data_IF_890655918452
#
_entry.id   IF_890655918452
#
_cell.length_a   1.000
_cell.length_b   1.000
_cell.length_c   1.000
_cell.angle_alpha   90.00
_cell.angle_beta   90.00
_cell.angle_gamma   90.00
#
_symmetry.space_group_name_H-M   'P 1'
#
loop_
_entity.id
_entity.type
_entity.pdbx_description
1 polymer ?
#
# COMPACT_ATOMS: atom_id res chain seq x y z
N UNK A 1 -13.39 -0.69 26.43
CA UNK A 1 -12.97 0.28 25.44
C UNK A 1 -12.23 0.37 24.78
N UNK A 2 -11.93 0.68 23.55
CA UNK A 2 -10.73 1.00 22.70
C UNK A 2 -10.48 2.25 22.81
N UNK A 3 -9.12 3.05 22.88
CA UNK A 3 -8.63 4.23 23.71
C UNK A 3 -8.75 5.13 22.26
N UNK A 4 -9.20 4.70 21.48
CA UNK A 4 -9.19 5.97 20.44
C UNK A 4 -8.46 6.28 19.07
N UNK A 5 -7.26 5.29 19.79
CA UNK A 5 -5.90 5.77 18.71
C UNK A 5 -6.19 5.11 17.24
N UNK A 6 -4.97 6.34 16.49
CA UNK A 6 -5.27 5.86 15.47
C UNK A 6 -3.84 5.05 15.11
N UNK A 7 -3.83 3.93 14.22
CA UNK A 7 -2.40 2.99 14.30
C UNK A 7 -2.71 3.09 12.65
N UNK A 8 -1.31 3.03 12.38
CA UNK A 8 -0.72 3.39 10.82
C UNK A 8 0.02 2.10 10.74
N UNK A 9 -0.45 1.37 9.61
CA UNK A 9 0.56 0.12 9.60
C UNK A 9 1.19 0.36 7.77
N UNK A 10 2.35 0.03 7.95
CA UNK A 10 3.00 0.28 6.26
C UNK A 10 3.57 -1.45 6.17
N UNK A 11 2.79 -2.31 5.65
CA UNK A 11 3.23 -3.60 5.02
C UNK A 11 3.16 -4.10 3.75
N UNK A 12 4.07 -4.62 2.99
CA UNK A 12 3.88 -5.69 1.64
C UNK A 12 2.52 -5.83 1.18
N UNK A 13 1.46 -6.66 2.67
CA UNK A 13 0.54 -6.87 2.51
C UNK A 13 -0.11 -7.97 0.90
N UNK A 14 1.06 -8.59 0.69
CA UNK A 14 0.56 -9.12 -0.97
C UNK A 14 -0.42 -10.02 -1.01
N UNK A 15 -1.29 -10.55 -0.16
CA UNK A 15 -2.05 -11.50 -0.87
C UNK A 15 -3.45 -10.57 0.43
N UNK A 16 -4.41 -10.80 -0.49
CA UNK A 16 -6.05 -10.60 -0.14
C UNK A 16 -6.35 -11.20 1.33
N UNK A 17 -6.42 -13.00 1.49
CA UNK A 17 -6.41 -13.18 2.54
C UNK A 17 -5.76 -12.53 3.94
N UNK A 18 -4.70 -12.09 3.59
CA UNK A 18 -4.07 -11.08 5.20
C UNK A 18 -4.27 -10.00 5.28
N UNK A 19 -4.81 -9.36 4.42
CA UNK A 19 -5.71 -7.48 4.42
C UNK A 19 -6.85 -8.71 4.88
N UNK A 20 -7.51 -9.24 4.56
CA UNK A 20 -9.11 -10.01 5.23
C UNK A 20 -9.15 -10.20 6.80
N UNK A 21 -7.77 -11.16 6.73
CA UNK A 21 -7.33 -11.59 7.89
C UNK A 21 -7.55 -9.94 9.01
N UNK A 22 -6.60 -9.36 9.09
CA UNK A 22 -6.29 -8.10 9.81
C UNK A 22 -7.72 -7.52 9.79
N UNK A 23 -8.65 -7.37 8.82
CA UNK A 23 -10.46 -6.22 8.96
C UNK A 23 -10.90 -7.12 9.58
N UNK A 24 -10.98 -8.68 9.68
CA UNK A 24 -12.05 -9.46 10.89
C UNK A 24 -11.90 -8.99 11.82
N UNK A 25 -10.64 -9.01 12.31
CA UNK A 25 -9.64 -8.27 13.97
C UNK A 25 -9.80 -7.62 14.25
N UNK A 26 -10.10 -6.53 13.39
CA UNK A 26 -10.57 -4.66 14.02
C UNK A 26 -11.82 -4.16 13.65
N UNK A 27 -12.14 -3.07 14.19
CA UNK A 27 -13.65 -2.71 13.73
C UNK A 27 -13.51 -1.76 13.04
N UNK A 28 -12.37 -1.03 12.68
CA UNK A 28 -12.66 -0.01 11.45
C UNK A 28 -11.24 -0.24 10.76
N UNK A 29 -11.19 -0.47 9.61
CA UNK A 29 -9.89 -0.42 8.89
C UNK A 29 -10.11 1.18 7.84
N UNK A 30 -8.89 1.83 7.25
CA UNK A 30 -8.73 2.17 5.78
C UNK A 30 -7.89 1.74 5.21
N UNK A 31 -7.94 1.04 3.77
CA UNK A 31 -6.83 0.04 3.20
C UNK A 31 -6.75 1.20 1.85
N UNK A 32 -5.17 1.85 1.99
CA UNK A 32 -5.05 2.88 0.85
C UNK A 32 -3.65 1.71 0.62
N UNK A 33 -4.15 1.91 -0.52
CA UNK A 33 -3.17 1.20 -1.88
C UNK A 33 -2.18 1.86 -2.13
N UNK A 34 -1.28 2.05 -2.23
CA UNK A 34 0.06 2.67 -3.40
C UNK A 34 0.49 1.57 -3.80
N UNK A 35 0.49 2.01 -5.52
CA UNK A 35 0.99 1.41 -6.35
C UNK A 35 1.78 2.31 -7.41
N UNK A 36 2.67 1.46 -7.85
CA UNK A 36 3.69 2.12 -8.87
C UNK A 36 4.12 0.83 -10.04
N UNK A 37 4.40 1.82 -10.76
CA UNK A 37 4.97 0.78 -12.34
C UNK A 37 6.03 -0.21 -11.31
N UNK A 38 6.23 -1.28 -11.63
CA UNK A 38 7.34 -2.12 -11.31
C UNK A 38 8.99 -1.93 -12.30
N UNK A 39 8.62 -1.47 -13.24
CA UNK A 39 9.84 -0.69 -14.11
C UNK A 39 10.57 0.57 -13.13
N UNK A 40 9.73 1.79 -12.11
CA UNK A 40 10.24 2.34 -11.40
C UNK A 40 10.53 2.02 -10.17
N UNK A 41 10.81 0.87 -9.77
CA UNK A 41 11.18 0.55 -8.02
C UNK A 41 12.75 0.33 -8.76
N UNK A 42 13.23 0.17 -10.04
CA UNK A 42 14.44 -0.86 -10.37
C UNK A 42 15.15 0.85 -9.84
N UNK A 43 16.91 0.99 -9.98
CA UNK A 43 17.95 2.04 -9.95
C UNK A 43 17.55 2.70 -8.44
N UNK A 44 17.42 3.80 -8.57
CA UNK A 44 17.50 4.82 -7.67
C UNK A 44 16.26 4.75 -6.32
N UNK A 45 15.75 3.88 -6.58
CA UNK A 45 14.10 2.96 -5.65
C UNK A 45 14.94 2.09 -5.01
N UNK A 46 15.63 1.56 -5.64
CA UNK A 46 15.85 0.18 -4.53
C UNK A 46 16.61 0.40 -3.51
N UNK A 47 16.49 0.95 -2.52
CA UNK A 47 17.10 1.18 -1.65
C UNK A 47 17.75 0.42 -1.16
N UNK A 48 17.12 -0.68 -1.09
CA UNK A 48 17.54 -1.80 -0.27
C UNK A 48 18.11 -2.84 -1.31
N UNK A 49 18.68 -2.69 -2.45
CA UNK A 49 18.84 -3.87 -3.39
C UNK A 49 18.23 -4.85 -3.94
N UNK A 50 16.85 -4.71 -3.19
CA UNK A 50 16.24 -5.72 -3.29
C UNK A 50 15.68 -6.77 -4.67
N UNK A 51 15.24 -5.68 -5.56
CA UNK A 51 14.95 -5.86 -6.84
C UNK A 51 16.15 -6.46 -7.77
N UNK A 52 17.84 -5.74 -7.68
CA UNK A 52 18.49 -6.02 -8.25
C UNK A 52 18.98 -7.41 -7.90
N UNK A 53 19.08 -8.03 -6.59
CA UNK A 53 19.46 -9.40 -5.55
C UNK A 53 18.18 -10.36 -6.47
N UNK A 54 17.11 -9.83 -6.68
CA UNK A 54 16.11 -10.91 -7.53
C UNK A 54 16.39 -10.81 -8.81
N UNK A 55 16.65 -9.33 -9.17
CA UNK A 55 17.29 -9.84 -11.02
C UNK A 55 18.14 -10.85 -11.36
N UNK A 56 19.27 -10.47 -10.44
CA UNK A 56 20.23 -11.26 -10.31
C UNK A 56 20.48 -13.02 -9.95
N UNK A 57 18.95 -13.30 -9.32
CA UNK A 57 18.44 -14.24 -9.20
C UNK A 57 19.05 -15.06 -7.38
N UNK A 58 19.28 -14.03 -6.40
CA UNK A 58 20.45 -13.97 -5.35
C UNK A 58 18.54 -13.95 -4.73
N UNK A 59 17.81 -13.40 -4.43
CA UNK A 59 16.38 -13.49 -4.01
C UNK A 59 15.45 -14.06 -5.07
N UNK A 60 14.87 -15.03 -4.98
CA UNK A 60 13.28 -15.97 -5.48
C UNK A 60 12.50 -15.73 -4.66
N UNK A 61 11.87 -15.36 -3.86
CA UNK A 61 10.68 -14.78 -3.25
C UNK A 61 10.82 -13.70 -3.09
N UNK A 62 10.82 -12.57 -3.64
CA UNK A 62 10.17 -11.29 -4.07
C UNK A 62 9.22 -11.19 -3.86
N UNK A 63 7.87 -10.76 -3.56
CA UNK A 63 6.73 -10.32 -3.89
C UNK A 63 6.32 -9.38 -4.94
N UNK A 64 5.89 -9.50 -6.00
CA UNK A 64 6.09 -9.57 -7.34
C UNK A 64 6.96 -9.47 -8.16
N UNK A 65 7.51 -9.95 -8.19
CA UNK A 65 8.84 -10.80 -9.15
C UNK A 65 8.57 -12.40 -8.72
N UNK A 66 9.15 -13.30 -8.06
CA UNK A 66 8.97 -14.72 -7.60
C UNK A 66 8.01 -15.23 -6.66
N UNK A 67 7.00 -14.45 -5.98
CA UNK A 67 5.59 -14.62 -5.40
C UNK A 67 5.23 -13.83 -5.85
N UNK A 68 3.27 -14.00 -5.86
CA UNK A 68 2.92 -13.42 -6.30
C UNK A 68 1.79 -12.40 -5.65
N UNK A 69 1.51 -10.73 -6.17
CA UNK A 69 1.57 -9.83 -5.46
C UNK A 69 -0.20 -9.56 -6.41
N UNK A 70 -0.75 -9.35 -4.75
CA UNK A 70 -2.39 -9.43 -5.27
C UNK A 70 -2.82 -8.40 -5.59
N UNK A 71 -3.43 -7.34 -5.84
CA UNK A 71 -3.71 -6.18 -6.04
C UNK A 71 -5.28 -6.35 -5.03
N UNK A 72 -5.32 -5.44 -4.43
CA UNK A 72 -6.27 -5.15 -3.14
C UNK A 72 -7.74 -4.85 -4.12
N UNK A 73 -8.88 -6.02 -4.15
CA UNK A 73 -10.07 -5.88 -4.85
C UNK A 73 -11.04 -4.40 -4.56
N UNK A 74 -10.88 -3.85 -3.04
CA UNK A 74 -11.71 -3.02 -2.55
C UNK A 74 -10.70 -2.31 -1.79
N UNK A 75 -9.75 -1.25 -2.44
CA UNK A 75 -9.30 -0.20 -1.30
C UNK A 75 -9.83 0.96 -1.66
N UNK A 76 -10.36 1.46 0.10
CA UNK A 76 -10.48 2.84 0.14
C UNK A 76 -10.26 4.12 -0.50
N UNK A 77 -8.87 4.21 -0.41
CA UNK A 77 -7.95 4.92 -1.61
C UNK A 77 -7.01 4.59 -2.01
N UNK A 78 -6.62 4.84 -3.45
CA UNK A 78 -5.44 4.37 -4.31
C UNK A 78 -4.49 5.25 -4.71
N UNK A 79 -3.16 5.52 -4.68
CA UNK A 79 -2.19 6.46 -5.36
C UNK A 79 -1.30 5.74 -6.05
N UNK A 80 -0.87 6.19 -7.39
CA UNK A 80 -0.02 5.58 -8.23
C UNK A 80 0.78 6.80 -7.94
N UNK A 81 2.16 6.13 -7.25
CA UNK A 81 2.95 6.83 -6.71
C UNK A 81 4.67 6.67 -7.92
N UNK A 82 4.42 6.66 -8.79
CA UNK A 82 5.00 6.29 -10.29
C UNK A 82 6.35 7.67 -10.41
N UNK A 83 5.46 8.90 -10.32
CA UNK A 83 6.07 9.84 -10.89
C UNK A 83 4.97 10.94 -9.42
N UNK A 84 4.89 10.52 -8.43
CA UNK A 84 4.13 11.38 -7.66
C UNK A 84 4.99 11.56 -6.31
N UNK A 85 5.41 12.68 -5.63
CA UNK A 85 5.97 13.34 -4.48
C UNK A 85 5.59 12.41 -3.62
N UNK A 86 6.23 12.20 -2.64
CA UNK A 86 5.77 11.70 -1.40
C UNK A 86 4.53 12.76 -0.81
N UNK A 87 5.07 13.59 -0.69
CA UNK A 87 4.41 14.82 -0.78
C UNK A 87 3.28 15.13 -0.83
N UNK A 88 2.90 14.95 -2.32
CA UNK A 88 1.53 15.01 -2.72
C UNK A 88 0.92 13.88 -2.99
N UNK A 89 1.20 12.60 -2.28
CA UNK A 89 0.91 11.43 -2.14
C UNK A 89 0.26 11.59 -0.43
N UNK A 90 1.15 12.00 0.60
CA UNK A 90 0.95 12.65 1.75
C UNK A 90 -0.78 13.35 1.70
N UNK A 91 -0.53 14.41 1.10
CA UNK A 91 -1.73 15.55 1.25
C UNK A 91 -2.79 15.18 0.43
N UNK A 92 -2.48 13.98 -0.17
CA UNK A 92 -4.03 13.96 -0.96
C UNK A 92 -4.32 12.43 -0.46
N UNK A 93 -3.90 11.80 0.76
CA UNK A 93 -4.21 10.50 1.44
C UNK A 93 -4.95 10.89 2.75
N UNK A 94 -4.18 12.45 3.47
CA UNK A 94 -4.87 13.03 4.24
C UNK A 94 -6.49 13.97 4.20
N UNK A 95 -6.56 14.56 3.00
CA UNK A 95 -7.65 15.01 2.31
C UNK A 95 -8.32 13.84 2.29
N UNK A 96 -8.37 12.67 1.65
CA UNK A 96 -9.41 11.55 1.37
C UNK A 96 -9.37 11.05 2.87
N UNK A 97 -9.00 10.48 3.71
CA UNK A 97 -9.24 10.43 4.77
C UNK A 97 -10.50 11.01 5.91
N UNK A 98 -9.84 12.31 5.56
CA UNK A 98 -10.75 13.65 6.40
C UNK A 98 -12.25 13.26 5.54
N UNK A 99 -12.38 13.42 4.43
CA UNK A 99 -13.61 12.96 3.40
C UNK A 99 -14.21 11.48 3.93
N UNK A 100 -13.42 10.48 3.77
CA UNK A 100 -14.16 9.24 4.72
C UNK A 100 -14.80 9.36 6.03
N UNK A 101 -13.62 10.19 7.16
CA UNK A 101 -14.52 10.81 8.54
C UNK A 101 -15.75 11.23 8.58
N UNK A 102 -16.22 11.84 7.36
CA UNK A 102 -17.60 12.59 7.54
C UNK A 102 -18.36 11.63 6.44
N UNK A 103 -17.97 10.82 6.13
CA UNK A 103 -18.83 10.23 5.35
C UNK A 103 -19.26 10.49 3.68
N UNK A 104 -18.73 10.94 3.30
CA UNK A 104 -18.08 11.49 2.01
C UNK A 104 -17.63 10.98 1.05
N UNK A 105 -18.22 10.54 -0.40
CA UNK A 105 -17.59 9.92 -1.45
C UNK A 105 -15.76 10.67 -1.55
N UNK A 106 -15.45 9.63 -1.69
CA UNK A 106 -14.31 10.49 -2.10
C UNK A 106 -13.84 10.30 -3.50
N UNK A 107 -13.90 11.41 -4.22
CA UNK A 107 -13.80 11.36 -5.85
C UNK A 107 -12.10 11.35 -6.01
N UNK A 108 -12.32 10.22 -6.54
CA UNK A 108 -10.44 9.57 -7.19
C UNK A 108 -10.35 10.28 -8.70
#
# INVERSE_FOLDING_TARGET
MADGQVVVISATAARQEWRDAVANQVGRIIRIWLTCDPKALRGARDIKGLYAASDAGEITRLPGQGLPFEAPEAPDLTFDTTARSADDVLRAAVAGLAALARGEGVGV
#
